data_IF_830388124533
#
_entry.id   IF_830388124533
#
_cell.length_a   1.000
_cell.length_b   1.000
_cell.length_c   1.000
_cell.angle_alpha   90.00
_cell.angle_beta   90.00
_cell.angle_gamma   90.00
#
_symmetry.space_group_name_H-M   'P 1'
#
loop_
_entity.id
_entity.type
_entity.pdbx_description
1 polymer ?
#
# COMPACT_ATOMS: atom_id res chain seq x y z
N UNK A 1 2.72 36.47 -12.09
CA UNK A 1 1.96 35.82 -10.78
C UNK A 1 2.03 34.33 -10.39
N UNK A 2 2.14 34.37 -8.89
CA UNK A 2 2.42 33.57 -8.27
C UNK A 2 1.23 32.01 -7.95
N UNK A 3 1.69 30.81 -8.43
CA UNK A 3 1.21 29.35 -7.94
C UNK A 3 2.49 28.33 -7.43
N UNK A 4 2.36 28.89 -6.36
CA UNK A 4 3.67 28.15 -5.57
C UNK A 4 2.06 26.82 -5.26
N UNK A 5 2.59 25.79 -6.09
CA UNK A 5 1.55 24.60 -5.52
C UNK A 5 2.62 24.48 -4.30
N UNK A 6 2.08 24.44 -2.83
CA UNK A 6 2.07 23.70 -1.54
C UNK A 6 2.79 22.53 -2.01
N UNK A 7 3.82 21.93 -1.77
CA UNK A 7 4.23 20.94 -1.33
C UNK A 7 3.62 20.48 -0.23
N UNK A 8 2.32 20.02 -0.28
CA UNK A 8 1.57 18.72 0.54
C UNK A 8 2.66 17.75 0.30
N UNK A 9 3.35 17.57 1.08
CA UNK A 9 4.34 16.62 1.20
C UNK A 9 3.66 14.84 1.07
N UNK A 10 3.63 14.40 -0.32
CA UNK A 10 3.29 13.55 -0.30
C UNK A 10 3.47 12.53 0.12
N UNK A 11 2.69 12.29 1.38
CA UNK A 11 2.87 11.11 1.87
C UNK A 11 3.03 10.18 1.31
N UNK A 12 3.86 8.83 0.70
CA UNK A 12 3.78 7.97 0.04
C UNK A 12 2.72 7.00 -0.02
N UNK A 13 2.14 6.81 -1.01
CA UNK A 13 0.84 5.79 -0.52
C UNK A 13 0.74 5.07 -1.34
N UNK A 14 0.90 3.81 -1.06
CA UNK A 14 0.74 2.74 -2.11
C UNK A 14 -0.83 1.61 -1.69
N UNK A 15 -1.44 2.06 -2.70
CA UNK A 15 -2.48 0.99 -3.10
C UNK A 15 -2.07 -0.49 -3.26
N UNK A 16 -2.30 -1.80 -2.66
CA UNK A 16 -2.20 -2.91 -2.93
C UNK A 16 -3.44 -3.67 -3.01
N UNK A 17 -4.09 -4.29 -4.19
CA UNK A 17 -5.02 -4.63 -4.29
C UNK A 17 -4.65 -6.02 -4.98
N UNK A 18 -5.73 -7.11 -4.09
CA UNK A 18 -5.63 -8.37 -4.22
C UNK A 18 -7.27 -8.95 -4.32
N UNK A 19 -7.32 -9.88 -4.64
CA UNK A 19 -9.52 -10.81 -4.67
C UNK A 19 -9.53 -11.11 -3.59
N UNK A 20 -10.93 -10.61 -3.39
CA UNK A 20 -11.53 -10.88 -1.48
C UNK A 20 -10.84 -12.29 -0.56
N UNK A 21 -10.57 -13.63 -1.67
CA UNK A 21 -9.88 -14.30 -0.68
C UNK A 21 -8.57 -14.52 -0.32
N UNK A 22 -7.73 -13.41 -0.58
CA UNK A 22 -6.29 -13.28 -0.47
C UNK A 22 -6.05 -12.04 0.29
N UNK A 23 -7.15 -11.60 0.96
CA UNK A 23 -7.13 -10.54 2.56
C UNK A 23 -6.43 -11.40 3.32
N UNK A 24 -6.50 -12.15 4.03
CA UNK A 24 -6.05 -12.72 5.01
C UNK A 24 -4.34 -13.07 5.06
N UNK A 25 -4.22 -13.17 3.16
CA UNK A 25 -3.54 -13.45 3.11
C UNK A 25 -2.24 -12.15 2.95
N UNK A 26 -2.72 -11.44 2.66
CA UNK A 26 -2.22 -9.90 2.62
C UNK A 26 -2.16 -9.50 3.69
N UNK A 27 -2.93 -9.08 5.03
CA UNK A 27 -2.77 -8.87 6.16
C UNK A 27 -1.48 -10.01 6.65
N UNK A 28 -1.47 -10.69 6.74
CA UNK A 28 -0.16 -11.76 7.38
C UNK A 28 1.24 -11.00 6.90
N UNK A 29 1.05 -11.27 5.13
CA UNK A 29 2.33 -10.55 4.31
C UNK A 29 2.44 -8.85 4.93
N UNK A 30 1.68 -8.28 4.69
CA UNK A 30 1.65 -6.76 5.56
C UNK A 30 2.77 -7.02 6.80
N UNK A 31 2.23 -7.96 7.83
CA UNK A 31 3.12 -8.08 9.33
C UNK A 31 3.98 -8.60 9.57
N UNK A 32 4.24 -9.93 7.57
CA UNK A 32 5.99 -10.13 8.43
C UNK A 32 6.35 -9.16 7.19
N UNK A 33 6.61 -8.19 6.91
CA UNK A 33 7.43 -7.36 5.72
C UNK A 33 7.36 -6.09 6.94
N UNK A 34 7.08 -6.30 8.23
CA UNK A 34 6.89 -4.86 9.13
C UNK A 34 6.00 -3.92 9.07
N UNK A 35 4.94 -4.06 8.12
CA UNK A 35 3.94 -2.57 7.98
C UNK A 35 2.63 -3.78 9.28
N UNK A 36 2.93 -2.36 10.81
CA UNK A 36 1.70 -2.90 11.38
C UNK A 36 0.64 -2.12 10.77
N UNK A 37 -0.53 -2.88 11.76
CA UNK A 37 -2.14 -1.93 11.10
C UNK A 37 -2.31 -1.13 11.44
N UNK A 38 -1.57 0.15 11.80
CA UNK A 38 -1.70 1.57 12.03
C UNK A 38 -0.73 1.73 10.66
N UNK A 39 -0.10 1.21 10.06
CA UNK A 39 0.38 1.58 9.05
C UNK A 39 -0.29 1.69 7.88
N UNK A 40 -1.48 1.26 7.79
CA UNK A 40 -2.49 0.45 6.68
C UNK A 40 -4.10 0.47 6.84
N UNK A 41 -4.69 0.70 5.84
CA UNK A 41 -6.01 0.94 5.75
C UNK A 41 -6.72 0.19 4.70
N UNK A 42 -7.83 -0.45 5.26
CA UNK A 42 -8.37 -1.17 4.26
C UNK A 42 -8.90 -0.23 3.15
N UNK A 43 -8.95 -0.55 1.82
CA UNK A 43 -10.08 0.00 1.57
C UNK A 43 -11.03 -0.74 0.15
N UNK A 44 -12.04 -0.51 -0.01
CA UNK A 44 -13.04 -1.39 -0.84
C UNK A 44 -12.63 -0.66 -2.37
N UNK A 45 -12.69 -1.24 -3.19
CA UNK A 45 -12.77 -0.78 -4.62
C UNK A 45 -13.23 -1.92 -5.71
N UNK A 46 -15.11 -1.90 -5.72
CA UNK A 46 -15.28 -2.37 -6.79
C UNK A 46 -15.16 -3.59 -5.93
N UNK A 47 -15.43 -4.88 -7.42
CA UNK A 47 -15.55 -6.62 -6.75
C UNK A 47 -14.03 -6.84 -5.66
N UNK A 48 -12.83 -5.70 -5.53
CA UNK A 48 -11.82 -6.42 -4.90
C UNK A 48 -11.56 -5.18 -3.58
N UNK A 49 -10.79 -6.25 -3.31
CA UNK A 49 -10.29 -5.16 -1.96
C UNK A 49 -8.89 -5.26 -1.77
N UNK A 50 -8.64 -3.51 -1.41
CA UNK A 50 -7.51 -3.11 -1.35
C UNK A 50 -6.99 -2.85 0.19
N UNK A 51 -5.77 -2.79 0.09
CA UNK A 51 -4.81 -2.12 1.44
C UNK A 51 -4.30 -0.88 0.77
N UNK A 52 -4.56 0.60 1.39
CA UNK A 52 -3.76 1.63 1.57
C UNK A 52 -2.78 1.39 2.34
N UNK A 53 -1.97 1.69 2.10
CA UNK A 53 -0.13 1.71 2.60
C UNK A 53 0.07 3.06 2.55
N UNK A 54 -0.16 3.78 3.93
CA UNK A 54 0.69 4.68 4.25
C UNK A 54 2.33 4.89 4.81
N UNK A 55 3.17 4.26 3.95
CA UNK A 55 4.47 4.84 4.12
C UNK A 55 5.10 5.78 4.51
N UNK A 56 5.82 6.52 5.56
CA UNK A 56 6.24 7.25 5.56
C UNK A 56 7.74 8.36 5.02
N UNK A 57 8.16 6.82 4.49
CA UNK A 57 9.37 6.90 4.07
C UNK A 57 9.10 5.76 2.34
N UNK A 58 10.08 6.27 1.81
CA UNK A 58 9.91 5.87 -0.06
C UNK A 58 10.98 4.74 0.36
N UNK A 59 11.90 4.26 0.76
CA UNK A 59 13.07 3.05 0.71
C UNK A 59 11.81 2.35 1.82
N UNK A 60 11.48 2.78 2.98
CA UNK A 60 10.17 1.59 3.89
C UNK A 60 9.50 1.05 2.52
N UNK A 61 9.02 2.16 1.85
CA UNK A 61 7.80 1.68 1.12
C UNK A 61 8.28 0.19 -0.67
N UNK A 62 9.80 0.78 -0.70
CA UNK A 62 10.04 -0.26 -1.78
C UNK A 62 10.72 -1.53 -1.36
N UNK A 63 11.01 -1.49 -0.01
CA UNK A 63 11.49 -3.07 1.01
C UNK A 63 9.78 -3.74 1.15
N UNK A 64 8.74 -3.00 1.71
CA UNK A 64 7.91 -3.66 1.69
C UNK A 64 6.53 -4.07 0.06
N UNK A 65 7.02 -3.04 -0.65
CA UNK A 65 6.42 -4.21 -1.85
C UNK A 65 7.24 -5.21 -2.21
N UNK A 66 8.89 -5.20 -2.35
CA UNK A 66 10.15 -5.98 -3.00
C UNK A 66 9.15 -7.40 -2.03
N UNK A 67 9.04 -7.28 -0.81
CA UNK A 67 8.75 -8.63 0.44
C UNK A 67 7.45 -8.76 -0.17
N UNK A 68 6.49 -7.94 -0.19
CA UNK A 68 4.77 -8.27 -0.60
C UNK A 68 4.57 -9.04 -2.32
N UNK A 69 5.68 -8.39 -3.32
CA UNK A 69 5.53 -9.43 -4.62
C UNK A 69 6.25 -10.81 -4.56
N UNK A 70 6.87 -11.14 -3.93
CA UNK A 70 7.12 -12.67 -3.11
C UNK A 70 6.36 -13.61 -2.93
N UNK A 71 5.38 -12.94 -1.81
CA UNK A 71 4.34 -13.46 -1.12
C UNK A 71 3.03 -13.74 -1.71
N UNK A 72 3.19 -12.50 -2.43
CA UNK A 72 1.69 -12.46 -3.05
C UNK A 72 2.12 -11.83 -5.24
N UNK A 73 2.20 -12.79 -5.51
CA UNK A 73 2.30 -12.74 -6.95
C UNK A 73 1.28 -12.01 -8.11
N UNK A 74 -0.04 -12.65 -7.54
CA UNK A 74 -1.42 -11.86 -7.87
C UNK A 74 -1.40 -10.57 -7.67
N UNK A 75 -0.74 -9.92 -6.51
CA UNK A 75 -1.17 -8.57 -6.22
C UNK A 75 -0.77 -7.17 -6.74
N UNK A 76 -2.04 -6.34 -7.56
CA UNK A 76 -1.17 -5.26 -7.95
C UNK A 76 -1.20 -4.19 -7.33
N UNK A 77 -0.53 -2.92 -7.76
CA UNK A 77 0.36 -2.07 -7.18
C UNK A 77 0.29 -0.74 -8.05
N UNK A 78 -0.34 0.17 -7.42
CA UNK A 78 -0.42 1.30 -7.60
C UNK A 78 -0.38 2.33 -6.38
N UNK A 79 -0.73 3.65 -7.23
CA UNK A 79 -0.34 4.71 -6.07
C UNK A 79 -1.77 5.30 -6.37
N UNK A 80 -1.90 5.52 -4.33
CA UNK A 80 -3.01 6.19 -4.11
C UNK A 80 -3.28 7.71 -4.51
N UNK A 81 -3.97 8.02 -5.27
CA UNK A 81 -4.22 9.31 -5.68
C UNK A 81 -4.94 10.14 -4.77
#
# INVERSE_FOLDING_TARGET
MSHSFLNTMATPCLLIRVETPQLPLLRRALRLCGAPRGDYRLVEHGPRIGIALAARDRARMETLMTGLMRQLPRAEFGPLC
#
